data_IF_482222632157
#
_entry.id   IF_482222632157
#
_cell.length_a   1.000
_cell.length_b   1.000
_cell.length_c   1.000
_cell.angle_alpha   90.00
_cell.angle_beta   90.00
_cell.angle_gamma   90.00
#
_symmetry.space_group_name_H-M   'P 1'
#
loop_
_entity.id
_entity.type
_entity.pdbx_description
1 polymer ?
#
# COMPACT_ATOMS: atom_id res chain seq x y z
N UNK A 1 24.91 -30.14 10.68
CA UNK A 1 24.62 -28.83 10.64
C UNK A 1 23.70 -28.56 9.15
N UNK A 2 22.21 -28.41 9.48
CA UNK A 2 21.46 -27.83 8.26
C UNK A 2 21.42 -26.51 8.50
N UNK A 3 22.28 -26.04 7.30
CA UNK A 3 21.80 -24.30 6.95
C UNK A 3 20.43 -24.39 6.99
N UNK A 4 19.90 -24.01 7.50
CA UNK A 4 18.22 -23.43 7.69
C UNK A 4 18.13 -22.20 6.71
N UNK A 5 18.18 -22.24 5.39
CA UNK A 5 17.61 -21.63 4.35
C UNK A 5 16.82 -20.46 4.74
N UNK A 6 17.92 -19.34 5.17
CA UNK A 6 17.03 -18.26 6.22
C UNK A 6 15.74 -18.03 4.87
N UNK A 7 14.26 -18.29 5.65
CA UNK A 7 13.06 -17.95 4.86
C UNK A 7 12.88 -16.78 4.66
N UNK A 8 12.78 -16.19 3.68
CA UNK A 8 12.77 -14.61 2.55
C UNK A 8 11.05 -14.11 2.94
N UNK A 9 11.01 -13.09 3.50
CA UNK A 9 9.50 -12.52 3.73
C UNK A 9 9.28 -11.86 2.61
N UNK A 10 8.62 -11.45 2.09
CA UNK A 10 7.39 -10.17 1.57
C UNK A 10 6.58 -9.63 2.50
N UNK A 11 6.96 -9.02 3.06
CA UNK A 11 5.61 -7.88 3.45
C UNK A 11 4.98 -6.81 2.98
N UNK A 12 4.22 -6.18 2.68
CA UNK A 12 3.11 -5.40 2.18
C UNK A 12 3.05 -4.37 3.79
N UNK A 13 2.80 -2.95 3.58
CA UNK A 13 2.03 -2.28 4.04
C UNK A 13 1.05 -1.60 3.61
N UNK A 14 -0.27 -1.29 3.90
CA UNK A 14 -1.50 -1.48 2.80
C UNK A 14 -2.47 0.24 3.50
N UNK A 15 -3.30 0.93 2.89
CA UNK A 15 -3.68 1.71 3.58
C UNK A 15 -3.77 2.69 2.89
N UNK A 16 -4.94 3.72 3.45
CA UNK A 16 -5.34 4.58 2.69
C UNK A 16 -4.54 5.76 2.45
N UNK A 17 -4.68 7.21 1.85
CA UNK A 17 -3.58 8.57 2.09
C UNK A 17 -3.61 9.07 3.52
N UNK A 18 -2.64 9.23 4.00
CA UNK A 18 -1.83 9.67 5.13
C UNK A 18 -2.23 8.52 6.60
N UNK A 19 -2.03 7.58 6.28
CA UNK A 19 -2.19 6.08 7.13
C UNK A 19 -0.95 5.87 7.85
N UNK A 20 0.04 6.46 7.36
CA UNK A 20 1.23 6.57 7.86
C UNK A 20 2.46 5.24 7.23
N UNK A 21 1.74 4.65 6.15
CA UNK A 21 2.39 3.50 5.50
C UNK A 21 3.62 3.53 5.64
N UNK A 22 4.17 4.96 4.66
CA UNK A 22 5.84 5.08 4.61
C UNK A 22 6.55 4.74 5.59
N UNK A 23 6.03 5.57 6.99
CA UNK A 23 6.05 5.32 8.13
C UNK A 23 6.86 4.18 8.58
N UNK A 24 5.67 3.16 8.90
CA UNK A 24 5.93 1.92 9.62
C UNK A 24 6.56 1.39 8.43
N UNK A 25 6.72 1.17 7.16
CA UNK A 25 7.46 0.09 6.06
C UNK A 25 8.75 1.01 6.33
N UNK A 26 9.55 1.58 6.17
CA UNK A 26 10.53 2.41 6.24
C UNK A 26 10.85 1.76 7.87
N UNK A 27 10.23 2.15 8.75
CA UNK A 27 10.78 1.70 10.11
C UNK A 27 10.92 0.05 10.48
N UNK A 28 9.87 -0.77 10.40
CA UNK A 28 10.23 -2.01 9.62
C UNK A 28 11.48 -2.21 9.34
N UNK A 29 11.07 -1.94 7.89
CA UNK A 29 12.51 -2.39 6.92
C UNK A 29 14.08 -2.11 7.54
N UNK A 30 14.42 -1.07 8.18
CA UNK A 30 15.29 -0.59 9.09
C UNK A 30 15.98 -1.13 10.30
N UNK A 31 14.57 -1.84 11.16
CA UNK A 31 14.82 -2.74 12.36
C UNK A 31 15.03 -3.74 12.06
N UNK A 32 14.90 -4.22 10.95
CA UNK A 32 14.73 -5.85 10.56
C UNK A 32 15.77 -5.87 9.43
N UNK A 33 16.61 -4.84 9.03
CA UNK A 33 17.90 -5.00 8.13
C UNK A 33 17.20 -5.41 6.83
N UNK A 34 15.91 -5.09 6.38
CA UNK A 34 15.26 -5.73 5.16
C UNK A 34 15.31 -4.72 4.16
N UNK A 35 14.88 -5.25 2.59
CA UNK A 35 14.97 -3.90 1.66
C UNK A 35 13.52 -2.82 2.30
N UNK A 36 13.42 -1.80 1.28
CA UNK A 36 11.94 -1.22 1.28
C UNK A 36 11.91 -0.49 0.18
N UNK A 37 10.82 -1.07 -0.24
CA UNK A 37 10.32 -0.42 -1.47
C UNK A 37 8.64 0.52 -1.07
N UNK A 38 9.31 2.12 -1.70
CA UNK A 38 8.62 3.31 -1.29
C UNK A 38 7.56 3.11 -2.64
N UNK A 39 6.60 3.99 -2.41
CA UNK A 39 5.75 4.26 -3.20
C UNK A 39 6.76 5.85 -4.07
N UNK A 40 6.30 6.00 -5.49
CA UNK A 40 7.09 7.00 -6.04
C UNK A 40 6.17 8.68 -6.18
N UNK A 41 6.37 9.09 -4.85
CA UNK A 41 5.15 10.09 -4.76
C UNK A 41 6.14 11.44 -4.92
N UNK A 42 7.33 11.53 -4.93
CA UNK A 42 8.00 13.21 -4.60
C UNK A 42 8.11 13.31 -6.22
N UNK A 43 8.84 12.40 -6.87
CA UNK A 43 9.28 13.09 -8.30
C UNK A 43 7.95 12.28 -9.58
N UNK A 44 6.98 12.31 -8.62
CA UNK A 44 5.62 11.84 -9.56
C UNK A 44 5.26 12.94 -11.05
N UNK A 45 5.23 12.20 -11.95
CA UNK A 45 4.91 13.60 -13.21
C UNK A 45 3.21 13.39 -13.14
N UNK A 46 2.46 13.04 -13.15
CA UNK A 46 1.15 12.48 -13.07
C UNK A 46 0.73 13.47 -11.63
N UNK A 47 1.09 13.23 -10.46
CA UNK A 47 0.45 13.71 -9.13
C UNK A 47 -0.21 15.18 -9.02
N UNK A 48 0.32 16.20 -9.23
CA UNK A 48 -0.19 17.58 -9.53
C UNK A 48 -1.22 17.81 -10.56
N UNK A 49 -1.35 17.13 -11.92
CA UNK A 49 -1.89 17.13 -12.69
C UNK A 49 -3.31 16.65 -12.32
N UNK A 50 -3.04 14.99 -11.51
CA UNK A 50 -4.14 14.36 -11.40
C UNK A 50 -5.30 15.25 -9.96
N UNK A 51 -4.79 15.71 -9.37
CA UNK A 51 -5.55 16.57 -8.08
C UNK A 51 -5.85 18.10 -8.72
N UNK A 52 -5.40 18.31 -9.61
CA UNK A 52 -5.95 19.62 -10.73
C UNK A 52 -6.75 19.41 -11.29
N UNK A 53 -6.62 17.69 -12.14
CA UNK A 53 -7.87 17.68 -12.88
C UNK A 53 -8.14 15.92 -13.07
N UNK A 54 -8.55 15.59 -11.66
CA UNK A 54 -8.65 13.68 -11.58
C UNK A 54 -9.21 13.20 -13.16
N UNK A 55 -10.24 14.05 -14.00
CA UNK A 55 -11.20 13.48 -15.10
C UNK A 55 -10.26 13.29 -16.12
N UNK A 56 -9.19 13.94 -16.88
CA UNK A 56 -7.88 13.85 -17.14
C UNK A 56 -7.30 12.94 -17.10
N UNK A 57 -6.84 13.04 -15.70
CA UNK A 57 -5.73 12.34 -15.77
C UNK A 57 -5.63 11.13 -14.77
N UNK A 58 -6.59 10.67 -14.29
CA UNK A 58 -6.91 9.55 -13.10
C UNK A 58 -6.26 8.38 -14.64
N UNK A 59 -6.45 8.10 -15.60
CA UNK A 59 -6.11 6.88 -16.03
C UNK A 59 -4.37 6.93 -16.22
N UNK A 60 -4.05 8.17 -16.71
CA UNK A 60 -1.96 7.97 -16.81
C UNK A 60 -1.88 7.94 -15.23
N UNK A 61 -2.15 8.44 -14.31
CA UNK A 61 -1.60 8.28 -13.33
C UNK A 61 -1.32 6.84 -12.69
N UNK A 62 -3.24 6.63 -13.05
CA UNK A 62 -2.86 4.77 -12.86
C UNK A 62 -1.88 3.54 -13.32
N UNK A 63 -1.70 4.13 -14.43
CA UNK A 63 -0.61 3.23 -15.36
C UNK A 63 0.67 3.40 -15.16
N UNK A 64 0.76 4.89 -14.65
CA UNK A 64 2.38 5.04 -14.00
C UNK A 64 2.36 4.76 -12.75
N UNK A 65 1.64 4.52 -11.96
CA UNK A 65 1.80 3.90 -11.03
C UNK A 65 2.17 2.04 -10.87
N UNK A 66 1.14 1.79 -11.72
CA UNK A 66 1.00 0.27 -11.95
C UNK A 66 2.52 -0.26 -12.69
N UNK A 67 2.85 0.92 -13.68
CA UNK A 67 4.58 0.62 -14.68
C UNK A 67 5.41 0.10 -13.45
N UNK A 68 5.43 1.56 -12.45
CA UNK A 68 6.36 1.16 -11.17
C UNK A 68 6.12 0.64 -10.19
N UNK A 69 4.91 -0.08 -9.73
CA UNK A 69 5.07 -1.54 -8.70
C UNK A 69 5.40 -2.58 -9.22
N UNK A 70 5.02 -2.67 -10.93
CA UNK A 70 5.57 -3.58 -11.54
C UNK A 70 7.08 -4.06 -11.33
N UNK A 71 7.99 -2.84 -11.93
CA UNK A 71 9.13 -2.95 -11.51
C UNK A 71 10.01 -3.50 -10.83
N UNK A 72 9.08 -2.71 -9.08
CA UNK A 72 9.29 -3.06 -8.04
C UNK A 72 9.26 -4.44 -7.39
N UNK A 73 8.08 -5.20 -8.22
CA UNK A 73 7.88 -6.87 -8.31
C UNK A 73 8.92 -7.60 -8.75
N UNK A 74 9.02 -6.84 -9.75
CA UNK A 74 10.50 -7.61 -10.64
C UNK A 74 11.63 -7.81 -9.25
N UNK A 75 11.85 -6.56 -9.09
CA UNK A 75 13.01 -6.38 -8.16
C UNK A 75 12.69 -7.40 -7.33
N UNK A 76 11.93 -7.41 -6.43
CA UNK A 76 11.65 -8.06 -5.21
C UNK A 76 11.74 -9.68 -5.49
N UNK A 77 10.92 -10.14 -6.77
CA UNK A 77 11.20 -11.43 -7.16
C UNK A 77 12.65 -11.99 -7.51
N UNK A 78 13.55 -11.00 -7.91
CA UNK A 78 14.99 -11.50 -8.32
C UNK A 78 15.95 -11.54 -7.10
N UNK A 79 15.41 -10.85 -5.91
CA UNK A 79 16.26 -10.53 -4.87
C UNK A 79 16.32 -11.78 -3.81
N UNK A 80 17.13 -12.01 -2.91
CA UNK A 80 17.00 -13.05 -2.10
C UNK A 80 16.58 -12.60 -0.78
N UNK A 81 16.77 -11.35 -0.33
CA UNK A 81 16.25 -10.69 0.81
C UNK A 81 14.91 -10.47 0.93
N UNK A 82 14.77 -10.88 2.39
CA UNK A 82 13.21 -9.87 2.92
C UNK A 82 13.02 -8.69 2.45
N UNK A 83 11.80 -8.23 2.55
CA UNK A 83 11.43 -6.92 2.21
C UNK A 83 10.22 -6.51 2.68
N UNK A 84 10.04 -4.89 2.73
CA UNK A 84 9.02 -4.02 3.28
C UNK A 84 8.33 -3.29 2.05
N UNK A 85 7.36 -3.52 1.70
CA UNK A 85 6.60 -2.27 0.18
C UNK A 85 5.37 -1.56 0.67
N UNK A 86 5.83 -0.37 0.60
CA UNK A 86 4.91 0.59 0.68
C UNK A 86 3.91 0.65 -0.46
N UNK A 87 2.27 -0.01 -0.27
CA UNK A 87 1.97 -0.39 -0.89
C UNK A 87 1.84 -1.19 -2.39
N UNK A 88 1.02 -2.24 -2.15
CA UNK A 88 1.44 -3.15 -3.51
C UNK A 88 0.32 -2.89 -4.92
N UNK A 89 0.63 -3.56 -6.04
CA UNK A 89 -0.09 -3.44 -7.32
C UNK A 89 -1.62 -3.51 -6.86
N UNK A 90 -1.82 -4.77 -6.23
CA UNK A 90 -3.34 -4.57 -6.25
C UNK A 90 -4.07 -3.62 -5.38
N UNK A 91 -3.67 -3.08 -4.72
CA UNK A 91 -4.45 -1.76 -4.18
C UNK A 91 -4.58 -0.76 -5.51
N UNK A 92 -4.01 -0.62 -6.59
CA UNK A 92 -4.29 0.61 -7.36
C UNK A 92 -5.13 0.36 -8.33
N UNK A 93 -5.38 -1.61 -8.44
CA UNK A 93 -6.49 -1.86 -9.13
C UNK A 93 -7.58 -1.91 -8.29
N UNK A 94 -7.30 -2.41 -6.94
CA UNK A 94 -8.24 -2.80 -6.34
C UNK A 94 -9.42 -1.87 -5.49
N UNK A 95 -8.63 -0.14 -5.49
CA UNK A 95 -9.10 0.61 -4.52
C UNK A 95 -8.91 1.43 -5.26
N UNK A 96 -7.93 2.30 -5.81
CA UNK A 96 -7.65 3.49 -6.59
C UNK A 96 -7.97 3.75 -8.22
N UNK A 97 -8.18 2.32 -9.09
CA UNK A 97 -8.40 2.90 -10.31
C UNK A 97 -10.14 2.37 -10.62
N UNK A 98 -10.67 1.34 -9.48
CA UNK A 98 -11.95 0.90 -9.33
C UNK A 98 -12.84 2.03 -8.60
N UNK A 99 -12.26 2.73 -7.45
CA UNK A 99 -13.00 4.17 -7.14
C UNK A 99 -12.58 5.45 -7.91
N UNK A 100 -11.87 5.55 -8.65
CA UNK A 100 -11.56 6.49 -9.88
C UNK A 100 -12.64 6.15 -10.76
N UNK A 101 -13.07 5.09 -11.70
CA UNK A 101 -14.26 4.88 -12.19
C UNK A 101 -15.24 4.81 -11.58
N UNK A 102 -16.07 4.53 -10.39
CA UNK A 102 -17.07 4.92 -9.68
C UNK A 102 -17.75 6.08 -9.47
N UNK A 103 -16.41 7.06 -9.18
CA UNK A 103 -16.68 8.14 -9.04
C UNK A 103 -16.79 9.07 -11.04
N UNK A 104 -16.97 8.17 -11.92
CA UNK A 104 -16.63 9.29 -12.98
C UNK A 104 -15.47 9.60 -13.95
N UNK A 105 -14.40 9.72 -13.18
CA UNK A 105 -12.93 10.20 -13.41
C UNK A 105 -12.47 8.89 -14.18
N UNK A 106 -12.47 8.09 -14.06
CA UNK A 106 -12.01 7.03 -15.24
C UNK A 106 -13.45 5.96 -16.43
N UNK A 107 -12.92 6.74 -17.27
CA UNK A 107 -13.96 6.18 -18.49
C UNK A 107 -14.09 4.41 -18.01
N UNK A 108 -15.23 3.89 -18.99
CA UNK A 108 -15.22 2.36 -18.90
C UNK A 108 -14.57 1.93 -19.52
N UNK A 109 -13.98 2.53 -20.79
CA UNK A 109 -13.31 2.34 -21.83
C UNK A 109 -11.46 2.27 -21.43
N UNK A 110 -11.44 2.85 -20.72
CA UNK A 110 -9.98 3.34 -19.68
C UNK A 110 -10.16 2.13 -18.95
N UNK A 111 -10.94 2.14 -17.85
CA UNK A 111 -11.12 1.09 -16.75
C UNK A 111 -10.65 -0.73 -17.33
N UNK A 112 -11.47 -0.76 -18.44
CA UNK A 112 -11.70 -1.95 -18.64
C UNK A 112 -9.88 -2.39 -19.87
N UNK A 113 -9.42 -1.46 -20.25
CA UNK A 113 -7.94 -1.26 -20.46
C UNK A 113 -7.13 -1.49 -19.46
N UNK A 114 -7.56 -0.73 -18.47
CA UNK A 114 -6.37 -0.85 -16.88
C UNK A 114 -6.50 -1.49 -16.09
N UNK A 115 -7.51 -2.62 -16.74
CA UNK A 115 -7.86 -3.77 -15.92
C UNK A 115 -7.17 -5.06 -16.50
N UNK A 116 -6.88 -4.48 -17.95
CA UNK A 116 -6.84 -6.04 -18.79
C UNK A 116 -4.76 -5.82 -18.40
N UNK A 117 -4.53 -4.40 -18.43
CA UNK A 117 -3.38 -4.62 -18.41
C UNK A 117 -2.51 -4.70 -16.72
N UNK A 118 -3.34 -4.55 -15.66
CA UNK A 118 -3.14 -5.36 -14.67
C UNK A 118 -3.08 -6.75 -14.24
N UNK A 119 -4.32 -7.35 -15.28
CA UNK A 119 -4.64 -8.53 -15.01
C UNK A 119 -3.18 -9.61 -15.60
N UNK A 120 -2.62 -8.80 -17.17
CA UNK A 120 -1.36 -9.36 -17.45
C UNK A 120 -0.30 -9.28 -16.81
N UNK A 121 -0.13 -8.10 -16.33
CA UNK A 121 0.99 -7.58 -15.32
C UNK A 121 1.40 -8.55 -13.79
N UNK A 122 -0.03 -8.70 -13.05
CA UNK A 122 -0.01 -8.79 -11.80
C UNK A 122 -0.13 -10.69 -11.32
N UNK A 123 -0.85 -11.31 -12.89
CA UNK A 123 -1.10 -12.67 -12.66
C UNK A 123 -0.19 -13.60 -12.52
N UNK A 124 1.07 -13.63 -12.49
CA UNK A 124 2.35 -14.05 -12.40
C UNK A 124 3.19 -13.57 -11.27
N UNK A 125 2.96 -12.74 -10.36
CA UNK A 125 3.55 -12.12 -9.29
C UNK A 125 3.80 -12.56 -8.37
N UNK A 126 4.93 -12.80 -7.72
CA UNK A 126 4.84 -12.88 -5.80
C UNK A 126 3.50 -12.47 -5.46
N UNK A 127 3.27 -12.80 -4.26
CA UNK A 127 2.18 -12.14 -3.41
C UNK A 127 2.85 -11.92 -2.02
N UNK A 128 2.63 -10.95 -1.32
CA UNK A 128 2.98 -10.63 -0.45
C UNK A 128 2.82 -12.28 0.66
N UNK A 129 3.61 -12.49 1.56
CA UNK A 129 3.68 -13.40 2.48
C UNK A 129 2.70 -12.69 3.52
N UNK A 130 2.66 -11.34 4.04
CA UNK A 130 1.38 -10.25 4.86
C UNK A 130 1.26 -9.41 4.53
N UNK A 131 -0.17 -8.77 4.49
CA UNK A 131 -0.53 -7.52 3.90
C UNK A 131 -0.60 -6.64 5.11
N UNK A 132 -0.25 -5.56 6.19
CA UNK A 132 -0.67 -4.93 7.03
C UNK A 132 -1.43 -3.97 6.92
N UNK A 133 -2.91 -3.98 6.78
CA UNK A 133 -3.53 -2.72 6.32
C UNK A 133 -3.30 -1.69 7.95
N UNK A 134 -3.32 -0.72 7.73
CA UNK A 134 -3.82 0.32 8.36
C UNK A 134 -4.93 1.36 8.32
N UNK A 135 -5.83 0.23 9.22
CA UNK A 135 -7.11 0.83 9.04
C UNK A 135 -6.89 2.57 9.86
N UNK A 136 -7.78 3.40 9.42
CA UNK A 136 -7.82 4.53 9.91
C UNK A 136 -8.98 5.31 9.71
N UNK A 137 -9.96 6.15 10.43
CA UNK A 137 -10.97 7.31 10.16
C UNK A 137 -10.49 8.20 9.02
N UNK A 138 -11.56 9.12 8.39
CA UNK A 138 -10.91 10.16 7.47
C UNK A 138 -10.43 11.22 8.52
N UNK A 139 -11.27 11.43 9.39
CA UNK A 139 -10.55 12.55 10.26
C UNK A 139 -8.93 12.77 10.45
N UNK A 140 -8.94 11.69 11.20
CA UNK A 140 -7.49 11.00 11.27
C UNK A 140 -6.38 11.44 10.12
N UNK A 141 -6.82 10.60 8.80
CA UNK A 141 -5.97 10.80 7.47
C UNK A 141 -6.00 12.45 7.07
N UNK A 142 -7.07 13.28 7.12
CA UNK A 142 -7.42 14.75 6.92
C UNK A 142 -6.01 15.29 7.52
N UNK A 143 -6.14 15.20 9.06
CA UNK A 143 -5.07 15.64 9.99
C UNK A 143 -3.49 15.49 9.47
N UNK A 144 -3.56 14.19 9.10
CA UNK A 144 -2.19 13.70 8.73
C UNK A 144 -1.56 13.80 7.40
N UNK A 145 -2.28 14.03 6.48
CA UNK A 145 -2.45 14.88 5.28
C UNK A 145 -2.14 16.09 5.29
N UNK A 146 -2.96 17.16 6.06
CA UNK A 146 -2.38 18.38 6.46
C UNK A 146 -1.10 18.68 7.21
N UNK A 147 -0.46 17.67 8.20
CA UNK A 147 0.98 17.85 8.73
C UNK A 147 1.87 17.69 7.92
N UNK A 148 1.70 16.74 6.61
CA UNK A 148 2.32 16.54 5.60
C UNK A 148 2.91 17.96 4.76
N UNK A 149 1.39 18.18 4.70
CA UNK A 149 2.03 19.78 3.69
C UNK A 149 2.40 19.59 2.34
N UNK A 150 1.93 18.82 1.92
CA UNK A 150 1.91 18.18 0.45
C UNK A 150 1.00 18.94 -0.27
N UNK A 151 2.19 20.42 -0.90
CA UNK A 151 0.92 21.22 -1.95
C UNK A 151 -0.33 20.61 -2.71
N UNK A 152 0.04 19.56 -3.65
CA UNK A 152 -0.78 18.95 -4.31
C UNK A 152 -2.07 18.15 -3.52
N UNK A 153 -2.04 17.92 -2.33
CA UNK A 153 -2.52 16.98 -1.70
C UNK A 153 -3.80 17.68 -0.56
N UNK A 154 -3.52 19.26 -0.83
CA UNK A 154 -4.12 20.10 -0.04
C UNK A 154 -5.96 20.27 -0.98
N UNK A 155 -5.90 19.95 -2.50
CA UNK A 155 -7.49 19.83 -2.74
C UNK A 155 -7.65 17.75 -2.79
N UNK A 156 -7.32 17.50 -2.06
CA UNK A 156 -8.45 16.42 -1.53
C UNK A 156 -9.50 16.57 -1.42
N UNK A 157 -10.53 15.93 -2.09
CA UNK A 157 -11.75 15.70 -1.46
C UNK A 157 -11.67 15.23 0.08
N UNK A 158 -12.45 15.08 0.72
CA UNK A 158 -13.06 13.81 2.22
C UNK A 158 -14.39 13.25 1.55
N UNK A 159 -14.84 13.11 0.44
CA UNK A 159 -15.72 12.53 0.36
C UNK A 159 -14.72 11.53 -0.80
N UNK A 160 -13.59 11.72 -1.21
CA UNK A 160 -12.98 11.00 -1.85
C UNK A 160 -12.04 9.84 -1.53
N UNK A 161 -11.64 10.59 0.21
CA UNK A 161 -11.12 10.17 1.23
C UNK A 161 -11.84 8.71 1.56
N UNK A 162 -13.18 8.77 2.02
CA UNK A 162 -13.86 8.43 2.26
C UNK A 162 -14.24 7.13 1.55
N UNK A 163 -14.33 7.40 0.08
CA UNK A 163 -14.43 6.35 -0.98
C UNK A 163 -13.71 5.48 -0.96
N UNK A 164 -12.22 5.49 -0.65
CA UNK A 164 -11.33 4.87 -0.69
C UNK A 164 -11.02 4.03 0.50
N UNK A 165 -11.01 5.09 2.00
CA UNK A 165 -11.46 3.99 2.83
C UNK A 165 -12.73 2.78 3.14
N UNK A 166 -13.57 3.24 2.15
CA UNK A 166 -14.92 1.87 2.10
C UNK A 166 -14.20 0.95 1.20
N UNK A 167 -13.31 1.60 0.04
CA UNK A 167 -13.05 0.66 -1.08
C UNK A 167 -11.77 -0.45 0.18
N UNK A 168 -11.10 0.12 1.02
CA UNK A 168 -9.53 -0.57 1.72
C UNK A 168 -10.23 -1.57 2.38
N UNK A 169 -11.62 -1.06 3.68
CA UNK A 169 -12.18 -2.03 4.28
C UNK A 169 -13.17 -3.31 3.72
N UNK A 170 -13.36 -2.96 2.06
CA UNK A 170 -13.98 -4.63 1.40
C UNK A 170 -13.23 -5.25 1.21
N UNK A 171 -12.30 -4.45 0.53
CA UNK A 171 -10.90 -5.30 0.15
C UNK A 171 -10.29 -6.20 1.07
N UNK A 172 -10.00 -5.75 2.14
CA UNK A 172 -8.97 -6.44 3.23
C UNK A 172 -10.11 -7.25 3.80
N UNK A 173 -11.55 -7.43 3.99
CA UNK A 173 -12.48 -7.66 4.48
C UNK A 173 -12.66 -9.65 3.65
N UNK A 174 -12.22 -8.69 2.23
CA UNK A 174 -12.86 -10.25 0.79
C UNK A 174 -11.65 -10.85 0.80
N UNK A 175 -11.70 -11.72 0.08
CA UNK A 175 -10.67 -12.67 -0.46
C UNK A 175 -10.13 -12.67 -1.89
N UNK A 176 -10.50 -12.11 -2.45
CA UNK A 176 -10.52 -11.87 -4.08
C UNK A 176 -8.74 -12.29 -4.63
N UNK A 177 -8.20 -11.58 -3.98
CA UNK A 177 -6.72 -11.92 -4.09
C UNK A 177 -5.98 -12.77 -3.55
N UNK A 178 -6.87 -13.68 -2.73
CA UNK A 178 -6.21 -14.37 -1.33
C UNK A 178 -4.86 -14.07 -0.98
N UNK A 179 -4.83 -12.78 -0.67
CA UNK A 179 -3.71 -11.99 0.77
C UNK A 179 -4.06 -12.54 1.71
N UNK A 180 -2.81 -12.67 2.53
CA UNK A 180 -3.02 -12.99 4.07
C UNK A 180 -3.29 -11.70 4.30
N UNK A 181 -4.38 -10.94 5.14
CA UNK A 181 -4.34 -9.66 5.67
C UNK A 181 -4.82 -9.65 7.22
N UNK A 182 -3.77 -8.71 7.53
CA UNK A 182 -3.92 -8.40 9.01
C UNK A 182 -3.91 -7.02 9.53
N UNK A 183 -5.30 -5.92 9.79
CA UNK A 183 -5.50 -4.96 10.18
C UNK A 183 -4.94 -4.36 11.30
N UNK A 184 -4.23 -3.39 11.62
CA UNK A 184 -3.64 -2.32 12.55
C UNK A 184 -4.79 -1.42 12.38
N UNK A 185 -5.69 -1.07 13.73
CA UNK A 185 -6.49 0.22 13.84
C UNK A 185 -5.90 1.15 14.58
N UNK A 186 -5.85 2.44 13.40
CA UNK A 186 -5.31 3.62 14.01
C UNK A 186 -5.86 4.71 14.36
N UNK A 187 -7.59 4.52 14.45
CA UNK A 187 -8.54 5.53 14.40
C UNK A 187 -8.28 6.23 15.67
N UNK A 188 -8.41 7.48 15.95
CA UNK A 188 -8.65 8.17 16.94
C UNK A 188 -7.04 8.66 17.23
N UNK A 189 -6.02 8.37 16.28
CA UNK A 189 -4.38 8.79 16.14
C UNK A 189 -3.69 8.03 16.50
N UNK A 190 -3.82 6.71 16.82
CA UNK A 190 -2.38 6.03 17.48
C UNK A 190 -1.09 6.22 17.33
N UNK A 191 -0.40 5.76 18.33
CA UNK A 191 0.80 6.23 18.48
C UNK A 191 1.94 5.45 17.43
N UNK A 192 3.06 6.11 16.88
CA UNK A 192 3.73 5.38 16.16
C UNK A 192 4.61 4.38 16.65
N UNK A 193 4.65 4.29 18.24
CA UNK A 193 5.04 3.21 18.64
C UNK A 193 4.57 2.01 18.94
N UNK A 194 3.27 2.27 19.42
CA UNK A 194 1.58 1.41 18.88
C UNK A 194 1.33 0.44 18.27
N UNK A 195 1.61 0.87 16.76
CA UNK A 195 1.73 0.46 15.60
C UNK A 195 3.08 -0.65 14.60
N UNK A 196 3.80 0.28 15.86
CA UNK A 196 5.24 -0.84 14.93
C UNK A 196 4.89 -1.87 16.22
N UNK A 197 5.16 -1.85 16.99
CA UNK A 197 5.23 -2.83 18.27
C UNK A 197 4.02 -3.67 17.66
N UNK A 198 2.72 -3.62 17.37
CA UNK A 198 1.57 -4.39 17.22
C UNK A 198 1.89 -5.22 15.55
N UNK A 199 2.23 -4.77 14.33
CA UNK A 199 3.27 -4.50 13.52
C UNK A 199 3.98 -6.10 13.74
N UNK A 200 4.86 -5.93 14.71
CA UNK A 200 5.90 -6.63 15.06
C UNK A 200 5.41 -7.99 15.85
N UNK A 201 4.06 -7.51 16.28
CA UNK A 201 3.92 -8.84 17.29
C UNK A 201 2.58 -9.77 15.83
N UNK A 202 1.94 -9.06 15.28
CA UNK A 202 1.38 -9.59 13.83
C UNK A 202 2.55 -10.42 12.95
N UNK A 203 3.76 -9.91 12.50
CA UNK A 203 4.82 -10.51 11.70
C UNK A 203 5.31 -11.96 12.44
N UNK A 204 5.46 -12.07 13.79
CA UNK A 204 5.78 -13.25 15.32
C UNK A 204 4.44 -13.76 14.73
N UNK A 205 3.13 -13.38 14.58
CA UNK A 205 2.34 -14.64 14.82
C UNK A 205 1.28 -14.65 14.03
N UNK A 206 1.55 -14.31 13.06
CA UNK A 206 1.02 -14.78 11.65
C UNK A 206 1.85 -15.49 11.13
N UNK A 207 3.25 -14.98 11.01
CA UNK A 207 4.45 -15.53 10.03
C UNK A 207 5.20 -16.79 10.77
N UNK A 208 5.18 -16.38 12.10
CA UNK A 208 6.55 -17.43 13.26
C UNK A 208 7.71 -16.73 12.51
N UNK A 209 8.17 -15.44 12.49
CA UNK A 209 9.12 -15.01 12.38
C UNK A 209 9.79 -14.92 13.82
N UNK A 210 11.09 -15.69 14.00
CA UNK A 210 11.91 -15.10 15.05
C UNK A 210 12.67 -13.88 14.76
N UNK A 211 11.78 -13.03 15.38
CA UNK A 211 12.63 -11.53 15.76
C UNK A 211 13.85 -11.61 16.68
N UNK A 212 15.17 -10.68 15.56
CA UNK A 212 16.42 -10.97 16.20
C UNK A 212 16.46 -9.97 18.04
N UNK A 213 14.99 -9.66 18.07
CA UNK A 213 14.99 -8.50 19.44
C UNK A 213 14.65 -9.52 20.35
N UNK A 214 15.42 -9.88 21.90
CA UNK A 214 14.42 -10.55 22.69
C UNK A 214 13.45 -10.10 23.61
N UNK A 215 13.14 -8.55 23.53
CA UNK A 215 11.95 -8.00 24.02
C UNK A 215 11.25 -6.78 23.46
N UNK A 216 10.32 -6.89 22.60
CA UNK A 216 9.35 -6.64 22.17
C UNK A 216 7.73 -7.15 22.57
#
# INVERSE_FOLDING_TARGET
MTESLLRRYFIAVAGNIGAGKTTLATRLASQLGWKCYLEPVIDNPYLPDFYADMSRWSFHLQVYFLSKRFQNQIDIEQDESSCVQDRTIYEDARIFAQTLRKRGFMSDRDWENYQALFASMAGQLKRPDLVIYLKSDVESLVKRIAQRGREFEKSIDTDYLGDLNQAYDQWCAGREDKLLVATIDTTSGADEEEVFSEALRLLKTKLQIELPFKHV
#
